data_IF_720465824669
#
_entry.id   IF_720465824669
#
_cell.length_a   1.000
_cell.length_b   1.000
_cell.length_c   1.000
_cell.angle_alpha   90.00
_cell.angle_beta   90.00
_cell.angle_gamma   90.00
#
_symmetry.space_group_name_H-M   'P 1'
#
loop_
_entity.id
_entity.type
_entity.pdbx_description
1 polymer ?
#
# COMPACT_ATOMS: atom_id res chain seq x y z
N UNK A 1 24.04 -32.32 9.46
CA UNK A 1 23.14 -31.63 8.61
C UNK A 1 23.09 -32.70 7.39
N UNK A 2 22.93 -33.74 8.09
CA UNK A 2 23.62 -34.94 7.00
C UNK A 2 22.64 -35.81 6.38
N UNK A 3 21.14 -35.37 6.70
CA UNK A 3 20.16 -36.26 5.86
C UNK A 3 19.35 -35.62 5.24
N UNK A 4 19.46 -34.98 4.19
CA UNK A 4 18.87 -34.51 3.07
C UNK A 4 19.42 -34.84 2.01
N UNK A 5 19.77 -35.66 1.75
CA UNK A 5 20.65 -36.63 0.71
C UNK A 5 19.84 -36.05 -0.79
N UNK A 6 20.11 -34.36 -1.24
CA UNK A 6 19.22 -33.82 -2.01
C UNK A 6 19.91 -33.87 -3.19
N UNK A 7 20.37 -34.67 -4.28
CA UNK A 7 21.06 -34.67 -5.21
C UNK A 7 20.53 -33.24 -6.40
N UNK A 8 21.70 -32.58 -5.80
CA UNK A 8 21.71 -31.40 -6.36
C UNK A 8 23.22 -30.87 -6.97
N UNK A 9 22.81 -30.62 -8.27
CA UNK A 9 24.47 -30.09 -9.07
C UNK A 9 25.06 -28.97 -8.32
N UNK A 10 25.96 -28.94 -8.46
CA UNK A 10 27.32 -27.46 -7.31
C UNK A 10 26.58 -26.66 -8.31
N UNK A 11 26.46 -26.42 -9.53
CA UNK A 11 26.06 -24.79 -10.03
C UNK A 11 24.15 -24.82 -9.99
N UNK A 12 23.39 -24.81 -9.38
CA UNK A 12 21.94 -25.27 -9.21
C UNK A 12 22.20 -25.02 -7.59
N UNK A 13 23.49 -25.49 -6.48
CA UNK A 13 23.58 -25.26 -5.59
C UNK A 13 24.35 -23.44 -5.11
N UNK A 14 24.43 -23.17 -6.11
CA UNK A 14 25.59 -22.00 -6.56
C UNK A 14 24.61 -20.77 -6.97
N UNK A 15 23.48 -21.08 -7.45
CA UNK A 15 22.63 -20.52 -8.29
C UNK A 15 21.27 -20.24 -6.57
N UNK A 16 21.09 -20.78 -6.07
CA UNK A 16 20.23 -20.98 -4.68
C UNK A 16 21.19 -19.95 -3.81
N UNK A 17 22.13 -20.53 -3.75
CA UNK A 17 23.09 -19.58 -2.40
C UNK A 17 23.27 -18.18 -2.87
N UNK A 18 23.29 -17.55 -4.59
CA UNK A 18 23.20 -16.39 -4.64
C UNK A 18 21.82 -15.68 -4.52
N UNK A 19 21.11 -16.33 -4.53
CA UNK A 19 19.48 -15.73 -4.59
C UNK A 19 19.41 -15.34 -2.93
N UNK A 20 19.77 -16.23 -2.29
CA UNK A 20 19.64 -15.98 -0.47
C UNK A 20 21.06 -14.92 -0.05
N UNK A 21 22.12 -14.69 -0.63
CA UNK A 21 23.23 -14.06 -0.17
C UNK A 21 22.78 -12.50 -0.87
N UNK A 22 21.62 -12.15 -2.17
CA UNK A 22 21.50 -10.95 -2.29
C UNK A 22 20.33 -10.50 -2.03
N UNK A 23 19.07 -11.40 -1.16
CA UNK A 23 18.03 -11.04 -0.74
C UNK A 23 18.87 -10.93 0.59
N UNK A 24 20.21 -11.27 1.50
CA UNK A 24 20.44 -10.80 2.47
C UNK A 24 21.46 -9.68 2.62
N UNK A 25 22.15 -9.23 1.32
CA UNK A 25 22.40 -7.93 0.83
C UNK A 25 20.96 -6.83 0.76
N UNK A 26 20.10 -7.08 0.45
CA UNK A 26 18.77 -6.43 0.62
C UNK A 26 18.20 -5.90 1.63
N UNK A 27 18.49 -7.20 2.64
CA UNK A 27 18.43 -6.48 4.18
C UNK A 27 19.01 -6.04 4.65
N UNK A 28 20.35 -6.08 4.64
CA UNK A 28 21.55 -5.38 5.10
C UNK A 28 21.11 -3.82 4.77
N UNK A 29 20.89 -3.71 3.07
CA UNK A 29 21.09 -2.48 3.20
C UNK A 29 19.67 -1.30 3.67
N UNK A 30 18.79 -2.53 3.72
CA UNK A 30 17.36 -1.84 4.59
C UNK A 30 17.59 -1.29 5.90
N UNK A 31 18.16 -2.48 6.14
CA UNK A 31 19.17 -2.28 7.91
C UNK A 31 19.91 -0.78 8.17
N UNK A 32 20.84 -0.62 7.36
CA UNK A 32 21.94 0.69 6.87
C UNK A 32 20.64 1.51 6.68
N UNK A 33 19.53 1.60 5.88
CA UNK A 33 19.05 2.61 6.03
C UNK A 33 17.62 3.36 6.87
N UNK A 34 18.23 2.05 7.91
CA UNK A 34 17.44 2.44 9.05
C UNK A 34 16.34 1.72 9.43
N UNK A 35 15.35 1.16 8.28
CA UNK A 35 13.83 0.72 7.77
C UNK A 35 14.29 -0.67 8.93
N UNK A 36 15.53 -0.98 8.86
CA UNK A 36 15.16 -2.43 9.44
C UNK A 36 16.08 -2.25 10.17
N UNK A 37 16.12 -3.11 11.88
CA UNK A 37 16.92 -3.14 12.61
C UNK A 37 17.57 -4.85 12.23
N UNK A 38 19.00 -4.33 12.18
CA UNK A 38 20.08 -5.32 12.26
C UNK A 38 19.56 -6.56 12.79
N UNK A 39 19.59 -6.52 13.91
CA UNK A 39 19.00 -7.47 14.88
C UNK A 39 17.97 -8.54 14.59
N UNK A 40 17.09 -7.90 13.79
CA UNK A 40 15.60 -8.61 13.25
C UNK A 40 16.38 -9.42 12.08
N UNK A 41 17.28 -9.42 11.51
CA UNK A 41 17.83 -10.03 10.63
C UNK A 41 18.01 -11.62 10.68
N UNK A 42 17.79 -12.59 10.52
CA UNK A 42 18.50 -14.10 10.65
C UNK A 42 18.62 -14.77 9.59
N UNK A 43 20.00 -14.66 9.46
CA UNK A 43 20.61 -15.65 8.26
C UNK A 43 20.71 -16.96 8.77
N UNK A 44 20.86 -17.99 7.76
CA UNK A 44 20.73 -19.09 7.46
C UNK A 44 21.74 -19.65 7.68
N UNK A 45 22.52 -20.59 7.88
CA UNK A 45 21.01 -21.90 7.49
C UNK A 45 19.94 -22.21 8.62
N UNK A 46 19.06 -22.50 8.68
CA UNK A 46 17.68 -22.91 9.54
C UNK A 46 17.82 -24.26 9.41
N UNK A 47 17.19 -24.54 10.98
CA UNK A 47 16.63 -25.96 10.96
C UNK A 47 15.10 -25.76 10.14
N UNK A 48 14.67 -26.77 9.09
CA UNK A 48 13.55 -27.16 8.64
C UNK A 48 12.59 -28.26 8.68
N UNK A 49 12.92 -29.04 10.20
CA UNK A 49 12.45 -30.57 9.94
C UNK A 49 11.17 -30.08 9.91
N UNK A 50 10.28 -29.33 11.08
CA UNK A 50 9.05 -29.04 11.32
C UNK A 50 7.96 -28.72 9.84
N UNK A 51 8.77 -27.89 8.78
CA UNK A 51 8.03 -28.14 8.11
C UNK A 51 8.04 -28.58 6.82
N UNK A 52 9.33 -30.00 6.85
CA UNK A 52 9.37 -31.20 5.72
C UNK A 52 8.25 -31.45 5.32
N UNK A 53 6.82 -32.18 6.70
CA UNK A 53 5.79 -32.56 6.42
C UNK A 53 4.88 -31.90 5.19
N UNK A 54 5.02 -30.55 5.35
CA UNK A 54 4.03 -29.65 4.34
C UNK A 54 4.94 -29.45 3.00
N UNK A 55 6.18 -29.52 2.66
CA UNK A 55 6.90 -29.59 2.01
C UNK A 55 6.80 -30.97 1.20
N UNK A 56 6.54 -31.97 1.42
CA UNK A 56 5.93 -33.33 1.32
C UNK A 56 4.57 -33.14 0.87
N UNK A 57 3.46 -32.56 1.04
CA UNK A 57 1.99 -32.77 1.40
C UNK A 57 2.15 -32.07 -0.40
N UNK A 58 2.91 -30.86 -0.31
CA UNK A 58 2.41 -29.96 -1.20
C UNK A 58 3.71 -30.94 -2.61
N UNK A 59 4.40 -31.84 -2.65
CA UNK A 59 5.26 -32.11 -3.76
C UNK A 59 6.52 -31.40 -3.95
N UNK A 60 7.02 -30.44 -3.06
CA UNK A 60 7.99 -29.21 -3.04
C UNK A 60 9.30 -29.72 -3.89
N UNK A 61 9.58 -28.81 -4.78
CA UNK A 61 10.89 -29.63 -5.00
C UNK A 61 12.21 -29.46 -4.09
N UNK A 62 13.18 -30.52 -4.15
CA UNK A 62 14.42 -30.22 -3.61
C UNK A 62 14.86 -28.77 -3.11
N UNK A 63 15.09 -28.61 -4.43
CA UNK A 63 15.71 -26.78 -4.71
C UNK A 63 15.26 -26.11 -3.64
N UNK A 64 14.00 -25.86 -3.32
CA UNK A 64 13.16 -24.95 -3.33
C UNK A 64 12.90 -25.40 -1.47
N UNK A 65 13.09 -27.02 -1.00
CA UNK A 65 12.93 -26.94 0.31
C UNK A 65 14.79 -26.80 0.66
N UNK A 66 15.59 -26.95 0.04
CA UNK A 66 16.75 -26.70 0.21
C UNK A 66 17.13 -24.93 0.47
N UNK A 67 16.22 -24.04 -0.26
CA UNK A 67 16.31 -22.36 -0.34
C UNK A 67 15.94 -22.05 1.07
N UNK A 68 14.66 -22.65 0.85
CA UNK A 68 14.14 -22.72 2.66
C UNK A 68 14.75 -22.90 4.10
N UNK A 69 16.04 -23.58 3.51
CA UNK A 69 16.54 -23.78 5.05
C UNK A 69 17.95 -22.75 4.63
N UNK A 70 18.28 -21.56 3.94
CA UNK A 70 18.78 -20.91 3.85
C UNK A 70 18.86 -19.13 3.50
N UNK A 71 17.35 -19.47 3.42
CA UNK A 71 17.10 -17.65 2.86
C UNK A 71 17.15 -16.75 4.21
N UNK A 72 17.23 -15.64 4.41
CA UNK A 72 17.61 -14.74 5.06
C UNK A 72 15.74 -14.51 5.62
N UNK A 73 15.72 -14.43 7.00
CA UNK A 73 14.26 -13.76 7.30
C UNK A 73 14.60 -12.69 8.51
N UNK A 74 13.09 -12.21 8.49
CA UNK A 74 13.01 -10.85 9.40
C UNK A 74 12.20 -12.01 10.77
N UNK A 75 12.67 -11.66 11.96
CA UNK A 75 12.27 -12.14 13.18
C UNK A 75 10.46 -11.90 13.44
N UNK A 76 9.74 -13.00 13.43
CA UNK A 76 8.42 -12.95 13.18
C UNK A 76 7.51 -11.90 14.15
N UNK A 77 8.39 -11.61 15.02
CA UNK A 77 7.85 -10.65 16.06
C UNK A 77 7.59 -9.19 14.90
N UNK A 78 7.89 -9.18 14.08
CA UNK A 78 8.26 -7.59 13.99
C UNK A 78 8.15 -8.01 11.93
N UNK A 79 8.03 -9.13 11.58
CA UNK A 79 8.29 -9.07 10.18
C UNK A 79 6.76 -8.61 9.47
N UNK A 80 5.42 -8.71 10.28
CA UNK A 80 4.28 -8.07 9.83
C UNK A 80 4.05 -6.43 10.37
N UNK A 81 5.28 -5.93 11.18
CA UNK A 81 5.01 -4.36 11.83
C UNK A 81 5.80 -3.40 10.56
N UNK A 82 6.18 -4.29 9.62
CA UNK A 82 6.99 -3.49 8.36
C UNK A 82 6.48 -3.76 6.57
N UNK A 83 6.27 -3.15 5.80
CA UNK A 83 6.43 -3.50 4.56
C UNK A 83 7.75 -4.04 3.48
N UNK A 84 7.68 -4.72 2.83
CA UNK A 84 9.09 -4.91 1.97
C UNK A 84 8.80 -4.21 0.89
N UNK A 85 9.71 -4.44 -0.31
CA UNK A 85 9.60 -3.87 -1.33
C UNK A 85 7.99 -3.63 -2.24
N UNK A 86 7.79 -2.74 -3.05
CA UNK A 86 6.32 -2.24 -3.22
C UNK A 86 5.24 -2.61 -2.72
N UNK A 87 5.16 -2.66 -1.29
CA UNK A 87 4.27 -3.08 -0.29
C UNK A 87 4.17 -4.41 0.02
N UNK A 88 4.84 -5.16 -0.40
CA UNK A 88 4.66 -6.84 -0.23
C UNK A 88 4.94 -6.54 1.22
N UNK A 89 4.98 -8.23 1.86
CA UNK A 89 5.45 -8.34 3.10
C UNK A 89 6.55 -9.06 3.21
N UNK A 90 7.68 -9.48 4.43
CA UNK A 90 8.54 -10.08 4.88
C UNK A 90 7.88 -11.71 4.54
N UNK A 91 8.10 -12.93 3.98
CA UNK A 91 7.90 -14.31 3.74
C UNK A 91 9.16 -14.86 4.54
N UNK A 92 8.29 -15.99 6.04
CA UNK A 92 9.28 -16.88 6.34
C UNK A 92 8.90 -17.99 6.91
N UNK A 93 9.37 -19.19 5.55
CA UNK A 93 9.19 -20.62 5.49
C UNK A 93 9.21 -21.67 6.37
N UNK A 94 9.97 -20.88 7.41
CA UNK A 94 10.35 -21.84 9.00
C UNK A 94 8.63 -21.81 9.40
N UNK A 95 7.44 -20.97 9.20
CA UNK A 95 6.36 -21.74 9.75
C UNK A 95 5.49 -22.17 8.31
N UNK A 96 4.94 -23.16 9.20
CA UNK A 96 3.79 -24.18 8.09
C UNK A 96 3.22 -23.27 7.63
N UNK A 97 2.53 -22.54 7.95
CA UNK A 97 1.75 -21.54 7.60
C UNK A 97 2.07 -20.91 5.78
N UNK A 98 2.87 -20.53 6.26
CA UNK A 98 3.77 -19.89 5.27
C UNK A 98 4.09 -20.50 4.18
N UNK A 99 4.04 -21.65 4.35
CA UNK A 99 4.57 -22.78 3.59
C UNK A 99 3.15 -23.32 2.55
N UNK A 100 1.82 -23.59 3.15
CA UNK A 100 0.79 -24.15 2.69
C UNK A 100 0.26 -22.87 2.06
N UNK A 101 -0.29 -21.66 2.65
CA UNK A 101 -0.93 -20.69 2.09
C UNK A 101 -0.66 -19.72 1.05
N UNK A 102 1.10 -19.53 1.58
CA UNK A 102 1.55 -18.34 0.76
C UNK A 102 2.61 -18.92 -0.37
N UNK A 103 2.86 -19.88 -0.24
CA UNK A 103 3.97 -20.87 -1.54
C UNK A 103 3.96 -21.31 -2.53
N UNK A 104 2.79 -21.65 -2.87
CA UNK A 104 1.83 -22.05 -3.94
C UNK A 104 1.24 -20.67 -4.53
N UNK A 105 0.41 -20.39 -4.06
CA UNK A 105 -0.74 -19.22 -4.15
C UNK A 105 -0.67 -18.19 -3.90
N UNK A 106 0.25 -17.48 -3.79
CA UNK A 106 0.45 -15.89 -3.52
C UNK A 106 -0.60 -14.99 -3.77
N UNK A 107 -0.99 -15.16 -4.79
CA UNK A 107 -2.63 -13.64 -5.17
C UNK A 107 -3.71 -14.67 -4.50
N UNK A 108 -3.90 -15.94 -3.65
CA UNK A 108 -5.63 -15.99 -3.60
C UNK A 108 -6.35 -16.49 -4.78
N UNK A 109 -5.74 -17.02 -5.63
CA UNK A 109 -6.38 -17.16 -6.43
C UNK A 109 -7.29 -18.55 -6.81
N UNK A 110 -8.33 -18.57 -6.99
CA UNK A 110 -9.70 -19.39 -6.88
C UNK A 110 -9.57 -20.97 -8.34
N UNK A 111 -8.49 -20.15 -8.87
CA UNK A 111 -8.33 -21.35 -9.95
C UNK A 111 -6.83 -21.77 -10.16
N UNK A 112 -7.05 -23.43 -9.91
CA UNK A 112 -5.39 -24.22 -9.74
C UNK A 112 -4.62 -24.04 -11.42
N UNK A 113 -4.82 -23.06 -12.54
CA UNK A 113 -3.88 -22.69 -13.07
C UNK A 113 -3.03 -21.38 -12.76
N UNK A 114 -3.43 -21.33 -11.99
CA UNK A 114 -2.66 -19.60 -11.32
C UNK A 114 -2.10 -20.01 -10.14
N UNK A 115 -1.86 -21.79 -10.05
CA UNK A 115 -1.26 -22.12 -8.87
C UNK A 115 0.74 -22.40 -9.51
N UNK A 116 1.27 -21.80 -8.97
CA UNK A 116 3.24 -21.64 -8.84
C UNK A 116 3.36 -23.32 -9.09
N UNK A 117 4.58 -23.47 -9.89
CA UNK A 117 5.35 -24.71 -10.15
C UNK A 117 5.59 -25.43 -8.88
N UNK A 118 5.73 -26.43 -8.77
CA UNK A 118 6.94 -27.05 -7.39
C UNK A 118 8.03 -26.67 -7.16
N UNK A 119 8.95 -26.45 -8.37
CA UNK A 119 10.27 -25.74 -8.36
C UNK A 119 9.87 -24.20 -8.21
N UNK A 120 9.06 -23.20 -8.00
CA UNK A 120 8.73 -22.65 -7.74
C UNK A 120 8.81 -21.89 -6.57
N UNK A 121 8.85 -20.60 -5.74
CA UNK A 121 8.39 -20.00 -4.69
C UNK A 121 8.38 -18.35 -4.58
N UNK A 122 7.24 -17.85 -3.80
CA UNK A 122 7.09 -16.25 -3.67
C UNK A 122 8.93 -15.95 -2.38
N UNK A 123 9.43 -14.71 -2.81
CA UNK A 123 10.26 -14.22 -2.28
C UNK A 123 9.66 -13.23 -1.41
N UNK A 124 8.76 -12.46 -1.16
CA UNK A 124 8.10 -12.05 -0.54
C UNK A 124 6.93 -12.32 -0.41
N UNK A 125 5.43 -11.82 0.59
CA UNK A 125 3.88 -12.53 0.60
C UNK A 125 3.07 -11.17 0.09
N UNK A 126 2.34 -11.32 -0.79
CA UNK A 126 1.29 -10.46 -0.75
C UNK A 126 1.11 -9.47 0.03
N UNK A 127 1.19 -8.12 0.03
CA UNK A 127 0.52 -6.94 0.78
C UNK A 127 -0.64 -6.45 0.25
N UNK A 128 -1.18 -5.88 0.43
CA UNK A 128 -2.71 -5.73 0.50
C UNK A 128 -2.84 -4.84 -0.73
N UNK A 129 -3.26 -5.48 -2.01
CA UNK A 129 -3.07 -5.32 -3.32
C UNK A 129 -1.83 -4.90 -4.18
N UNK A 130 -1.23 -5.61 -3.72
CA UNK A 130 0.39 -5.04 -4.10
C UNK A 130 0.98 -6.12 -4.94
N UNK A 131 2.63 -6.23 -5.19
CA UNK A 131 3.24 -6.54 -6.06
C UNK A 131 4.06 -8.67 -4.55
N UNK A 132 4.54 -9.48 -5.46
CA UNK A 132 4.86 -9.93 -4.92
C UNK A 132 6.30 -10.08 -6.10
N UNK A 133 7.87 -10.55 -5.35
CA UNK A 133 8.37 -11.61 -6.15
C UNK A 133 8.24 -12.77 -5.86
N UNK A 134 8.59 -13.56 -7.46
CA UNK A 134 8.14 -15.05 -7.64
C UNK A 134 9.81 -15.30 -7.74
N UNK A 135 9.91 -16.57 -7.79
CA UNK A 135 11.74 -17.32 -8.30
C UNK A 135 11.41 -18.44 -8.70
N UNK A 136 11.98 -19.27 -9.85
CA UNK A 136 11.96 -20.17 -10.26
C UNK A 136 13.18 -20.36 -10.20
N UNK A 137 13.66 -21.93 -9.27
CA UNK A 137 14.76 -23.01 -9.34
C UNK A 137 15.17 -23.11 -10.30
N UNK A 138 14.06 -23.51 -11.09
CA UNK A 138 14.28 -24.39 -12.62
C UNK A 138 15.07 -23.65 -13.82
N UNK A 139 14.57 -22.25 -13.94
CA UNK A 139 15.14 -21.31 -14.65
C UNK A 139 16.06 -20.39 -14.25
N UNK A 140 15.75 -20.28 -13.05
CA UNK A 140 17.04 -19.35 -11.99
C UNK A 140 16.57 -17.94 -12.93
N UNK A 141 15.05 -17.87 -12.24
CA UNK A 141 14.69 -16.36 -12.52
C UNK A 141 13.62 -15.93 -11.72
N UNK A 142 13.67 -14.09 -11.74
CA UNK A 142 12.19 -13.98 -10.86
C UNK A 142 11.12 -13.19 -11.77
N UNK A 143 10.09 -12.98 -11.00
CA UNK A 143 9.13 -11.71 -11.76
C UNK A 143 8.95 -10.86 -10.56
N UNK A 144 8.55 -10.27 -10.55
CA UNK A 144 7.76 -8.82 -9.52
C UNK A 144 6.26 -8.76 -10.23
N UNK A 145 5.10 -9.43 -9.90
CA UNK A 145 3.98 -9.75 -10.26
C UNK A 145 3.06 -8.68 -9.13
N UNK A 146 2.23 -7.52 -9.79
CA UNK A 146 1.15 -6.62 -9.19
C UNK A 146 -0.16 -7.81 -9.07
N UNK A 147 -0.49 -7.69 -8.08
CA UNK A 147 -1.99 -8.18 -8.04
C UNK A 147 -3.05 -7.40 -8.69
N UNK A 148 -3.09 -6.07 -8.83
CA UNK A 148 -4.12 -5.42 -9.55
C UNK A 148 -4.13 -5.09 -10.82
N UNK A 149 -2.88 -5.20 -11.66
CA UNK A 149 -2.92 -5.03 -12.69
C UNK A 149 -2.64 -6.60 -13.45
N UNK A 150 -2.02 -7.51 -12.88
CA UNK A 150 -1.50 -9.09 -13.12
C UNK A 150 -0.06 -8.61 -14.05
N UNK A 151 0.28 -7.85 -13.93
CA UNK A 151 1.44 -7.60 -15.34
C UNK A 151 2.48 -7.03 -14.27
N UNK A 152 4.00 -6.93 -14.78
CA UNK A 152 5.38 -6.70 -14.29
C UNK A 152 5.04 -5.38 -13.64
N UNK A 153 5.80 -4.88 -12.54
CA UNK A 153 6.15 -3.81 -11.66
C UNK A 153 7.17 -3.66 -11.65
N UNK A 154 8.44 -4.82 -12.38
CA UNK A 154 9.89 -4.61 -12.48
C UNK A 154 10.28 -3.04 -13.47
N UNK A 155 10.89 -2.18 -12.95
CA UNK A 155 11.46 -1.28 -13.39
C UNK A 155 12.14 -1.33 -15.01
N UNK A 156 13.00 -2.50 -15.23
CA UNK A 156 13.98 -2.50 -15.54
C UNK A 156 13.02 -3.00 -17.24
N UNK A 157 12.14 -3.59 -17.12
CA UNK A 157 10.97 -4.06 -18.06
C UNK A 157 10.15 -2.80 -18.12
N UNK A 158 9.39 -2.16 -17.28
CA UNK A 158 8.81 -0.92 -17.54
C UNK A 158 9.54 0.05 -18.53
N UNK A 159 10.70 0.08 -18.26
CA UNK A 159 11.86 1.45 -18.80
C UNK A 159 12.02 0.60 -20.46
N UNK A 160 11.72 -0.74 -20.77
CA UNK A 160 12.35 -1.20 -22.03
C UNK A 160 10.73 -1.13 -22.92
N UNK A 161 9.30 -0.67 -22.18
CA UNK A 161 8.68 -0.66 -23.07
C UNK A 161 8.36 0.96 -23.05
N UNK A 162 9.00 1.64 -22.69
CA UNK A 162 8.76 3.69 -22.72
C UNK A 162 8.26 3.66 -22.26
N UNK A 163 7.12 2.85 -20.68
CA UNK A 163 6.79 3.47 -20.12
C UNK A 163 7.63 4.97 -19.21
N UNK A 164 7.70 5.71 -19.40
CA UNK A 164 8.30 6.40 -18.35
C UNK A 164 7.73 5.81 -16.79
N UNK A 165 8.74 6.10 -15.74
CA UNK A 165 8.38 6.34 -14.36
C UNK A 165 7.66 7.52 -13.88
N UNK A 166 6.58 8.14 -14.73
CA UNK A 166 5.94 8.86 -13.68
C UNK A 166 4.74 8.38 -12.70
N UNK A 167 5.43 8.66 -11.51
CA UNK A 167 4.83 8.36 -9.83
C UNK A 167 3.93 7.12 -9.98
N UNK A 168 4.21 6.17 -10.01
CA UNK A 168 2.79 5.47 -10.80
C UNK A 168 2.34 4.61 -9.35
N UNK A 169 3.00 4.89 -8.02
CA UNK A 169 2.30 4.41 -6.67
C UNK A 169 2.29 5.54 -6.02
N UNK A 170 1.43 6.32 -6.35
CA UNK A 170 0.68 7.26 -5.94
C UNK A 170 -0.94 6.22 -5.69
N UNK A 171 -1.41 5.66 -5.49
CA UNK A 171 -2.38 4.86 -4.76
C UNK A 171 -2.48 5.76 -3.89
N UNK A 172 -4.20 6.47 -4.57
CA UNK A 172 -4.77 7.38 -3.73
C UNK A 172 -5.36 7.17 -2.77
N UNK A 173 -4.62 7.15 -1.75
CA UNK A 173 -4.59 7.63 -0.71
C UNK A 173 -5.78 8.77 -0.51
N UNK A 174 -7.12 8.15 -0.57
CA UNK A 174 -8.00 8.79 -0.80
C UNK A 174 -8.33 9.76 0.67
N UNK A 175 -7.16 11.06 1.25
CA UNK A 175 -7.41 11.94 2.08
C UNK A 175 -8.03 13.02 1.23
N UNK A 176 -9.15 13.19 1.03
CA UNK A 176 -9.57 14.43 0.47
C UNK A 176 -9.51 15.68 1.20
N UNK A 177 -8.52 16.07 1.27
CA UNK A 177 -7.83 16.83 0.83
C UNK A 177 -7.07 17.49 -0.09
N UNK A 178 -7.71 18.18 -1.06
CA UNK A 178 -6.74 18.64 -2.27
C UNK A 178 -6.31 19.81 -2.14
N UNK A 179 -4.64 19.53 -2.24
CA UNK A 179 -3.65 20.49 -1.99
C UNK A 179 -3.61 21.26 -3.23
N UNK A 180 -4.42 22.14 -3.66
CA UNK A 180 -4.37 22.80 -4.49
C UNK A 180 -4.07 24.32 -4.24
N UNK A 181 -2.69 24.64 -3.93
CA UNK A 181 -1.68 25.90 -3.87
C UNK A 181 -2.54 27.42 -4.95
N UNK A 182 -3.46 27.48 -4.46
CA UNK A 182 -3.77 28.64 -5.65
C UNK A 182 -4.02 29.89 -4.80
N UNK A 183 -2.65 30.72 -4.73
CA UNK A 183 -2.41 32.19 -4.40
C UNK A 183 -3.41 32.79 -4.69
N UNK A 184 -4.23 33.43 -3.52
CA UNK A 184 -5.20 34.62 -3.38
C UNK A 184 -4.51 36.02 -3.99
N UNK A 185 -4.81 36.06 -5.62
CA UNK A 185 -4.67 37.69 -5.62
C UNK A 185 -5.79 38.24 -5.44
N UNK A 186 -5.19 39.29 -4.99
CA UNK A 186 -6.60 40.68 -4.74
C UNK A 186 -6.77 41.20 -5.60
N UNK A 187 -8.08 41.30 -6.64
CA UNK A 187 -8.67 42.19 -7.17
C UNK A 187 -9.81 42.90 -6.52
N UNK A 188 -9.84 44.20 -6.61
CA UNK A 188 -11.28 45.19 -6.19
C UNK A 188 -12.19 45.01 -6.89
N UNK A 189 -13.38 45.50 -6.62
CA UNK A 189 -14.41 45.13 -8.10
C UNK A 189 -14.91 46.52 -8.88
N UNK A 190 -15.18 45.87 -9.85
CA UNK A 190 -16.04 46.50 -10.95
C UNK A 190 -17.31 45.92 -12.05
N UNK A 191 -18.34 46.46 -12.11
CA UNK A 191 -19.34 46.05 -12.63
C UNK A 191 -19.10 45.62 -14.26
N UNK A 192 -19.67 44.49 -14.83
CA UNK A 192 -20.97 45.23 -15.55
C UNK A 192 -21.19 43.47 -16.29
N UNK A 193 -22.54 43.39 -16.65
CA UNK A 193 -23.88 42.25 -17.05
C UNK A 193 -23.07 41.58 -18.11
N UNK A 194 -23.23 40.04 -18.64
CA UNK A 194 -23.89 39.35 -18.94
C UNK A 194 -24.19 38.08 -19.29
N UNK A 195 -25.53 37.34 -19.08
CA UNK A 195 -25.83 36.07 -18.86
C UNK A 195 -24.99 35.61 -20.10
N UNK A 196 -24.76 34.72 -20.46
CA UNK A 196 -24.33 33.57 -21.33
C UNK A 196 -24.50 32.18 -21.08
N UNK A 197 -25.05 31.51 -21.54
CA UNK A 197 -25.95 29.63 -20.94
C UNK A 197 -24.76 29.37 -21.33
N UNK A 198 -24.38 28.66 -20.97
CA UNK A 198 -23.37 26.79 -21.00
C UNK A 198 -23.95 25.97 -20.39
N UNK A 199 -23.69 24.70 -21.72
CA UNK A 199 -24.38 23.25 -21.41
C UNK A 199 -23.67 22.67 -20.84
N UNK A 200 -23.72 22.23 -19.69
CA UNK A 200 -22.82 21.00 -19.17
C UNK A 200 -22.94 19.53 -20.24
N UNK A 201 -22.21 19.21 -21.47
CA UNK A 201 -22.19 18.07 -21.82
C UNK A 201 -21.18 17.01 -20.71
N UNK A 202 -22.29 16.54 -19.78
CA UNK A 202 -22.07 15.19 -19.10
C UNK A 202 -21.52 14.00 -20.06
N UNK A 203 -20.39 13.92 -20.34
CA UNK A 203 -19.72 12.75 -20.69
C UNK A 203 -20.28 11.15 -19.80
N UNK A 204 -20.76 10.52 -20.38
CA UNK A 204 -20.78 8.89 -19.75
C UNK A 204 -19.87 8.13 -20.01
N UNK A 205 -18.90 7.42 -19.81
CA UNK A 205 -17.93 6.62 -20.24
C UNK A 205 -18.55 5.24 -19.50
N UNK A 206 -19.19 4.57 -20.38
CA UNK A 206 -19.85 3.22 -20.40
C UNK A 206 -18.19 2.30 -20.49
N UNK A 207 -18.22 1.48 -19.73
CA UNK A 207 -17.38 0.15 -19.61
C UNK A 207 -17.76 -0.46 -20.50
N UNK A 208 -16.29 -0.87 -21.52
CA UNK A 208 -15.70 -2.19 -22.67
C UNK A 208 -15.77 -2.67 -22.31
N UNK A 209 -16.87 -3.84 -22.32
CA UNK A 209 -15.95 -5.45 -22.01
C UNK A 209 -15.76 -5.67 -23.37
N UNK A 210 -14.39 -6.34 -22.94
CA UNK A 210 -14.33 -7.51 -24.06
C UNK A 210 -14.64 -8.34 -24.94
N UNK A 211 -15.59 -8.59 -25.19
CA UNK A 211 -16.16 -9.96 -25.21
C UNK A 211 -15.15 -11.03 -26.19
N UNK A 212 -14.97 -12.15 -26.70
CA UNK A 212 -14.35 -12.97 -27.54
C UNK A 212 -14.40 -12.91 -28.39
N UNK A 213 -13.81 -13.02 -29.85
CA UNK A 213 -13.41 -13.59 -31.10
C UNK A 213 -12.40 -12.85 -31.69
N UNK A 214 -11.92 -13.23 -32.09
CA UNK A 214 -11.44 -14.47 -33.45
C UNK A 214 -9.90 -15.39 -33.33
N UNK A 215 -10.33 -16.78 -33.50
CA UNK A 215 -8.95 -17.62 -34.18
C UNK A 215 -8.99 -17.19 -35.34
N UNK A 216 -7.94 -16.52 -35.77
CA UNK A 216 -7.35 -16.97 -37.17
C UNK A 216 -6.46 -17.26 -37.34
N UNK A 217 -6.16 -18.58 -38.41
CA UNK A 217 -4.96 -18.80 -38.60
C UNK A 217 -3.98 -18.91 -39.65
N UNK A 218 -2.85 -18.92 -38.91
CA UNK A 218 -1.98 -18.56 -40.06
C UNK A 218 -0.87 -19.76 -39.90
N UNK A 219 -1.34 -20.54 -41.20
CA UNK A 219 -0.29 -21.66 -41.84
C UNK A 219 0.61 -20.52 -42.05
N UNK A 220 2.45 -21.12 -41.64
CA UNK A 220 3.82 -20.30 -42.40
C UNK A 220 4.89 -21.71 -41.84
N UNK A 221 4.80 -22.79 -42.91
CA UNK A 221 5.86 -23.49 -42.96
C UNK A 221 7.36 -22.25 -42.56
N UNK A 222 8.06 -22.64 -41.42
CA UNK A 222 9.27 -22.54 -42.20
C UNK A 222 10.66 -23.32 -40.96
N UNK A 223 11.25 -24.68 -41.94
CA UNK A 223 12.33 -25.83 -41.63
C UNK A 223 12.98 -25.69 -40.09
N UNK A 224 12.71 -26.92 -39.78
CA UNK A 224 13.75 -27.83 -39.30
C UNK A 224 14.29 -27.29 -38.32
N UNK A 225 14.16 -27.63 -36.79
CA UNK A 225 15.02 -27.88 -35.68
C UNK A 225 14.08 -28.83 -34.56
N UNK A 226 14.68 -29.97 -35.25
CA UNK A 226 13.89 -31.09 -34.31
C UNK A 226 14.94 -30.94 -32.69
N UNK A 227 14.12 -30.32 -31.45
CA UNK A 227 13.99 -30.42 -30.26
C UNK A 227 12.69 -31.05 -29.84
N UNK A 228 12.29 -32.63 -29.43
CA UNK A 228 11.44 -33.19 -29.12
C UNK A 228 11.12 -32.29 -27.76
N UNK A 229 10.19 -31.49 -28.34
CA UNK A 229 9.20 -31.32 -26.92
C UNK A 229 9.13 -32.57 -25.93
N UNK A 230 8.57 -32.86 -25.19
CA UNK A 230 8.20 -33.45 -24.25
C UNK A 230 6.73 -32.86 -23.85
N UNK A 231 5.55 -34.00 -24.72
CA UNK A 231 4.08 -33.26 -24.71
C UNK A 231 3.51 -32.91 -23.49
N UNK A 232 4.23 -32.50 -21.73
CA UNK A 232 3.82 -32.98 -20.56
C UNK A 232 3.74 -31.71 -19.78
N UNK A 233 4.40 -30.86 -20.38
CA UNK A 233 5.09 -29.53 -19.88
C UNK A 233 4.42 -28.52 -19.98
N UNK A 234 3.17 -28.55 -20.02
CA UNK A 234 2.49 -27.18 -20.58
C UNK A 234 2.82 -26.02 -19.05
N UNK A 235 3.37 -24.85 -20.52
CA UNK A 235 4.14 -23.52 -19.66
C UNK A 235 3.23 -22.82 -18.73
N UNK A 236 3.15 -23.24 -17.40
CA UNK A 236 2.28 -22.36 -16.18
C UNK A 236 2.23 -21.01 -16.44
N UNK A 237 1.37 -20.50 -16.07
CA UNK A 237 0.88 -19.26 -16.32
C UNK A 237 1.95 -17.73 -16.36
N UNK A 238 2.58 -17.85 -14.89
CA UNK A 238 4.07 -17.14 -14.54
C UNK A 238 5.03 -17.71 -15.28
N UNK A 239 5.04 -19.02 -15.61
CA UNK A 239 6.31 -18.84 -16.82
C UNK A 239 6.38 -18.32 -18.24
N UNK A 240 4.53 -17.94 -18.71
CA UNK A 240 4.41 -16.86 -19.80
C UNK A 240 4.95 -15.68 -19.51
N UNK A 241 5.03 -15.36 -18.48
CA UNK A 241 4.79 -13.81 -17.81
C UNK A 241 6.70 -13.46 -18.28
N UNK A 242 7.06 -12.15 -18.01
CA UNK A 242 8.25 -11.60 -18.61
C UNK A 242 8.93 -11.33 -16.96
N UNK A 243 10.07 -12.51 -17.11
CA UNK A 243 10.68 -12.83 -16.13
C UNK A 243 12.21 -12.43 -16.55
N UNK A 244 13.07 -12.30 -15.46
CA UNK A 244 14.61 -11.69 -15.71
C UNK A 244 15.74 -12.36 -14.53
N UNK A 245 17.10 -12.71 -15.08
CA UNK A 245 18.02 -13.23 -14.51
C UNK A 245 17.86 -13.01 -12.65
N UNK A 246 17.40 -14.28 -12.05
CA UNK A 246 17.59 -14.24 -10.60
C UNK A 246 18.40 -12.98 -10.49
N UNK A 247 19.81 -13.14 -10.03
CA UNK A 247 20.66 -12.67 -9.37
C UNK A 247 20.82 -10.78 -10.11
N UNK A 248 20.00 -10.85 -11.15
CA UNK A 248 19.94 -9.03 -11.85
C UNK A 248 19.05 -8.36 -11.49
N UNK A 249 17.95 -9.20 -10.91
CA UNK A 249 16.97 -8.54 -10.36
C UNK A 249 17.04 -8.14 -8.85
N UNK A 250 17.82 -9.20 -7.80
CA UNK A 250 17.67 -8.64 -6.73
C UNK A 250 19.04 -7.82 -6.66
N UNK A 251 20.47 -7.94 -7.60
CA UNK A 251 20.99 -6.60 -7.69
C UNK A 251 20.19 -5.25 -8.18
N UNK A 252 19.24 -5.43 -8.74
CA UNK A 252 18.45 -3.78 -9.08
C UNK A 252 17.59 -3.41 -8.32
N UNK A 253 17.28 -4.39 -7.64
CA UNK A 253 16.39 -3.87 -6.73
C UNK A 253 17.65 -3.37 -4.87
N UNK A 254 18.72 -3.71 -4.80
CA UNK A 254 19.84 -3.16 -4.23
C UNK A 254 20.22 -1.84 -4.51
N UNK A 255 20.14 -2.04 -5.81
CA UNK A 255 21.02 -0.52 -6.82
C UNK A 255 19.55 0.52 -6.48
N UNK A 256 18.62 0.49 -6.65
CA UNK A 256 16.98 1.08 -6.71
C UNK A 256 17.13 1.76 -5.14
N UNK A 257 17.48 1.13 -4.06
CA UNK A 257 17.39 1.47 -2.94
C UNK A 257 18.77 2.38 -2.72
N UNK A 258 19.72 1.96 -3.28
CA UNK A 258 21.41 2.77 -3.13
C UNK A 258 20.73 4.06 -3.54
N UNK A 259 20.36 4.46 -4.63
CA UNK A 259 20.17 4.92 -5.77
C UNK A 259 18.82 6.15 -5.16
N UNK A 260 18.10 5.66 -4.36
CA UNK A 260 16.62 6.05 -3.88
C UNK A 260 15.61 6.22 -5.16
N UNK A 261 15.80 5.13 -5.81
CA UNK A 261 14.84 5.20 -7.10
C UNK A 261 13.64 4.61 -6.35
N UNK A 262 13.75 3.56 -5.39
CA UNK A 262 12.72 2.94 -4.65
C UNK A 262 13.73 3.74 -3.29
N UNK A 263 12.05 3.68 -2.35
CA UNK A 263 12.36 3.41 -0.80
C UNK A 263 11.47 2.75 0.02
N UNK A 264 12.47 2.55 0.63
CA UNK A 264 11.84 1.51 2.05
C UNK A 264 10.39 1.79 2.53
N UNK A 265 9.43 0.61 2.36
CA UNK A 265 8.22 0.07 2.28
C UNK A 265 7.24 0.33 0.73
N UNK A 266 6.21 1.34 1.79
CA UNK A 266 5.28 1.27 -0.02
C UNK A 266 3.69 0.16 0.40
N UNK A 267 3.53 0.02 1.32
CA UNK A 267 2.17 -0.75 1.74
C UNK A 267 1.25 -0.02 2.99
N UNK A 268 0.23 -0.90 3.30
CA UNK A 268 -0.40 -0.40 4.98
C UNK A 268 0.28 -0.27 5.91
N UNK A 269 1.12 -1.32 6.38
CA UNK A 269 1.96 -1.10 7.48
C UNK A 269 3.46 -0.11 7.18
N UNK A 270 3.24 0.93 6.12
CA UNK A 270 4.35 1.88 6.31
C UNK A 270 3.97 2.74 6.62
N UNK A 271 4.15 3.48 8.19
CA UNK A 271 3.87 4.95 8.36
C UNK A 271 4.19 5.88 7.80
N UNK A 272 3.57 6.69 8.04
CA UNK A 272 3.35 8.26 7.09
C UNK A 272 4.94 8.87 7.37
N UNK A 273 5.94 8.79 8.21
CA UNK A 273 7.01 9.00 7.88
C UNK A 273 8.06 8.33 7.39
N UNK A 274 7.61 7.80 6.49
CA UNK A 274 8.46 6.83 5.34
C UNK A 274 7.98 6.80 3.48
N UNK A 275 6.63 8.30 3.94
CA UNK A 275 6.65 8.37 2.35
C UNK A 275 7.76 8.95 1.78
N UNK A 276 7.85 8.51 0.66
CA UNK A 276 8.83 8.92 -0.64
C UNK A 276 9.53 9.99 -0.56
N UNK A 277 8.22 11.15 -0.29
CA UNK A 277 8.56 12.58 -0.73
C UNK A 277 8.90 13.51 -0.05
N UNK A 278 9.44 12.59 1.47
CA UNK A 278 9.37 13.04 2.92
C UNK A 278 10.89 12.31 3.21
N UNK A 279 10.84 10.67 3.03
CA UNK A 279 12.55 10.83 3.51
C UNK A 279 12.94 10.35 2.29
N UNK A 280 13.13 10.45 0.87
CA UNK A 280 14.09 10.61 -0.48
C UNK A 280 15.47 11.74 -0.07
N UNK A 281 14.42 12.86 0.23
CA UNK A 281 14.87 14.22 0.71
C UNK A 281 16.09 14.18 2.03
N UNK A 282 15.87 13.80 2.96
CA UNK A 282 16.06 13.39 4.39
C UNK A 282 17.50 12.36 3.95
N UNK A 283 17.41 10.97 3.26
CA UNK A 283 18.26 10.59 3.18
C UNK A 283 19.38 11.33 2.37
N UNK A 284 19.40 12.01 1.38
CA UNK A 284 20.63 12.88 0.61
C UNK A 284 21.25 13.33 1.61
N UNK A 285 20.26 14.16 2.29
CA UNK A 285 20.80 15.57 3.35
C UNK A 285 21.27 14.45 4.63
N UNK A 286 21.56 13.85 4.64
CA UNK A 286 21.94 12.58 5.93
C UNK A 286 23.01 11.85 4.92
N UNK A 287 23.55 11.99 3.80
CA UNK A 287 24.67 11.50 3.36
C UNK A 287 24.82 10.00 2.62
N UNK A 288 23.31 9.47 2.82
CA UNK A 288 23.40 8.52 1.87
C UNK A 288 23.24 8.26 0.16
N UNK A 289 23.90 7.50 0.02
CA UNK A 289 24.25 5.84 0.15
C UNK A 289 25.54 6.02 0.72
N UNK A 290 26.35 7.05 0.93
CA UNK A 290 28.00 7.03 1.07
C UNK A 290 28.11 6.35 2.43
N UNK A 291 29.18 6.19 2.70
CA UNK A 291 29.98 5.40 4.15
C UNK A 291 29.67 6.34 5.26
N UNK A 292 29.57 7.94 4.98
CA UNK A 292 29.26 8.90 6.33
C UNK A 292 27.46 9.08 5.93
N UNK A 293 27.39 8.11 5.86
CA UNK A 293 25.35 8.43 6.32
C UNK A 293 24.95 8.58 7.79
N UNK A 294 24.69 9.23 8.33
CA UNK A 294 24.00 9.65 9.44
C UNK A 294 23.11 9.50 9.55
N UNK A 295 22.48 7.95 10.08
CA UNK A 295 21.14 7.63 10.10
C UNK A 295 20.87 7.90 11.39
N UNK A 296 21.61 8.41 12.59
CA UNK A 296 20.59 8.72 13.63
C UNK A 296 20.02 10.67 13.65
N UNK A 297 20.61 10.80 12.93
CA UNK A 297 20.33 12.15 12.70
C UNK A 297 19.18 12.16 11.35
N UNK A 298 19.19 11.32 10.25
CA UNK A 298 18.28 11.11 9.71
C UNK A 298 16.83 10.83 10.22
N UNK A 299 17.03 9.94 11.60
CA UNK A 299 15.89 9.06 12.63
C UNK A 299 14.79 10.21 12.75
N UNK A 300 16.03 11.16 13.82
CA UNK A 300 15.64 12.21 14.16
C UNK A 300 14.58 13.27 13.07
N UNK A 301 15.11 13.70 11.93
CA UNK A 301 14.76 14.59 11.17
C UNK A 301 13.52 14.00 10.24
N UNK A 302 13.60 12.35 10.24
CA UNK A 302 12.25 12.08 9.04
C UNK A 302 11.26 12.49 10.82
N UNK A 303 11.53 11.90 11.93
CA UNK A 303 10.26 12.16 12.66
C UNK A 303 9.90 13.84 13.08
N UNK A 304 10.93 14.16 13.08
CA UNK A 304 10.14 16.34 12.73
C UNK A 304 9.25 16.16 11.75
N UNK A 305 9.84 16.18 10.68
CA UNK A 305 9.02 16.21 9.40
C UNK A 305 7.92 15.59 9.40
N UNK A 306 7.39 13.93 10.01
CA UNK A 306 6.68 13.56 9.70
C UNK A 306 5.50 14.38 10.96
N UNK A 307 5.97 14.86 12.26
CA UNK A 307 5.47 15.59 12.86
C UNK A 307 5.11 17.29 12.58
N UNK A 308 5.73 17.69 11.84
CA UNK A 308 5.57 18.94 11.44
C UNK A 308 4.51 18.86 10.04
N UNK A 309 4.31 17.58 9.63
CA UNK A 309 3.11 17.06 8.75
C UNK A 309 1.80 17.20 9.36
N UNK A 310 1.75 16.32 10.56
CA UNK A 310 0.61 15.82 11.13
C UNK A 310 0.09 17.16 12.02
N UNK A 311 0.99 17.86 12.49
CA UNK A 311 0.62 19.39 13.03
C UNK A 311 -0.24 19.87 11.86
N UNK A 312 -0.16 20.01 10.67
CA UNK A 312 -0.29 20.89 9.82
C UNK A 312 -1.59 20.37 9.19
N UNK A 313 -2.08 18.85 9.07
CA UNK A 313 -2.96 18.05 9.07
C UNK A 313 -3.79 18.15 10.02
N UNK A 314 -3.73 18.04 11.51
CA UNK A 314 -4.62 18.40 12.41
C UNK A 314 -5.00 19.56 12.69
N UNK A 315 -4.33 20.74 11.85
CA UNK A 315 -4.81 22.26 12.24
C UNK A 315 -5.94 22.15 10.98
N UNK A 316 -5.52 21.64 10.11
CA UNK A 316 -6.25 21.63 8.68
C UNK A 316 -7.86 21.11 8.66
N UNK A 317 -7.76 19.90 9.42
CA UNK A 317 -9.08 19.58 9.96
C UNK A 317 -9.69 19.97 11.22
N UNK A 318 -9.14 20.74 12.17
CA UNK A 318 -9.54 21.46 12.78
C UNK A 318 -10.35 23.08 12.45
N UNK A 319 -9.55 23.36 11.11
CA UNK A 319 -10.26 24.55 10.56
C UNK A 319 -11.34 24.32 9.48
N UNK A 320 -10.79 22.76 9.17
CA UNK A 320 -12.33 22.65 7.98
C UNK A 320 -13.25 22.12 9.47
N UNK A 321 -13.53 21.52 10.44
CA UNK A 321 -14.78 21.25 10.98
C UNK A 321 -15.33 22.75 11.52
N UNK A 322 -14.08 23.19 12.04
CA UNK A 322 -14.55 24.92 12.57
C UNK A 322 -15.50 25.58 11.29
N UNK A 323 -15.47 25.54 9.94
CA UNK A 323 -16.13 26.46 9.03
C UNK A 323 -17.37 25.18 8.95
N UNK A 324 -17.42 23.57 8.80
CA UNK A 324 -18.61 22.82 8.68
C UNK A 324 -19.68 22.89 10.19
N UNK A 325 -18.65 23.29 10.84
CA UNK A 325 -20.02 23.97 12.55
C UNK A 325 -20.68 25.56 12.16
N UNK A 326 -19.61 26.71 11.45
CA UNK A 326 -20.07 27.75 11.24
C UNK A 326 -21.06 27.64 9.70
N UNK A 327 -21.29 26.44 9.08
CA UNK A 327 -21.83 26.30 8.14
C UNK A 327 -23.35 25.69 8.61
N UNK A 328 -23.48 24.76 9.28
CA UNK A 328 -24.56 23.99 9.91
C UNK A 328 -25.15 25.08 10.56
N UNK A 329 -24.84 26.38 10.70
CA UNK A 329 -25.53 27.70 11.37
C UNK A 329 -26.66 28.14 11.35
N UNK A 330 -27.06 27.64 9.67
CA UNK A 330 -28.06 28.35 9.08
C UNK A 330 -29.00 28.21 8.63
N UNK A 331 -29.05 26.67 8.22
CA UNK A 331 -30.35 26.12 7.69
C UNK A 331 -31.27 26.16 8.74
N UNK A 332 -32.16 26.87 8.42
CA UNK A 332 -33.60 27.49 9.08
C UNK A 332 -34.53 26.17 8.07
N UNK A 333 -34.74 24.84 8.84
CA UNK A 333 -35.62 24.31 8.21
C UNK A 333 -37.16 24.29 8.65
N UNK A 334 -37.57 25.40 8.95
CA UNK A 334 -38.87 26.13 9.28
C UNK A 334 -39.68 26.08 8.15
N UNK A 335 -39.14 26.62 6.91
CA UNK A 335 -39.96 26.66 5.82
C UNK A 335 -40.62 25.12 5.00
N UNK A 336 -39.46 24.10 5.51
CA UNK A 336 -39.99 22.54 5.17
C UNK A 336 -41.17 22.07 6.39
N UNK A 337 -40.82 22.21 7.78
CA UNK A 337 -42.18 22.32 8.00
C UNK A 337 -43.44 23.08 8.36
N UNK A 338 -42.87 24.02 7.79
CA UNK A 338 -44.32 25.09 7.82
C UNK A 338 -44.70 24.40 6.32
N UNK A 339 -44.47 24.06 5.07
CA UNK A 339 -45.51 23.60 4.26
C UNK A 339 -45.63 21.97 4.36
N UNK A 340 -45.42 21.13 5.42
CA UNK A 340 -45.97 19.79 5.94
C UNK A 340 -46.86 20.45 6.74
N UNK A 341 -46.88 21.40 7.84
CA UNK A 341 -48.03 21.76 8.80
C UNK A 341 -49.19 22.27 7.61
N UNK A 342 -48.87 22.92 6.65
CA UNK A 342 -50.05 23.36 5.47
C UNK A 342 -50.44 22.63 4.44
N UNK A 343 -49.67 21.22 4.19
CA UNK A 343 -50.32 20.07 3.82
C UNK A 343 -51.30 19.29 4.62
N UNK A 344 -51.15 19.16 5.77
CA UNK A 344 -51.93 18.75 6.74
C UNK A 344 -53.24 18.90 7.20
N UNK A 345 -53.42 20.60 7.07
CA UNK A 345 -54.48 21.39 6.99
C UNK A 345 -55.30 21.26 6.13
N UNK A 346 -54.85 20.71 4.35
CA UNK A 346 -55.39 20.84 3.40
C UNK A 346 -55.41 19.42 3.56
N UNK A 347 -55.43 18.60 3.87
CA UNK A 347 -55.86 17.16 3.45
C UNK A 347 -57.17 16.84 3.71
N UNK A 348 -57.63 16.12 2.77
CA UNK A 348 -59.13 16.05 2.31
C UNK A 348 -59.58 14.60 2.74
N UNK A 349 -58.54 13.42 2.63
CA UNK A 349 -58.80 12.16 2.90
C UNK A 349 -58.12 11.68 4.41
N UNK A 350 -58.56 10.57 5.24
CA UNK A 350 -58.08 10.02 6.72
C UNK A 350 -56.37 9.36 6.24
N UNK A 351 -56.14 8.98 5.53
CA UNK A 351 -55.10 8.17 4.78
C UNK A 351 -54.25 9.28 4.58
N UNK A 352 -54.41 10.64 3.72
CA UNK A 352 -53.31 11.61 3.39
C UNK A 352 -53.37 12.26 4.88
N UNK A 353 -54.10 12.63 5.66
CA UNK A 353 -53.90 13.11 6.76
C UNK A 353 -52.49 11.97 7.82
N UNK A 354 -53.00 11.04 8.08
CA UNK A 354 -52.17 9.52 8.45
C UNK A 354 -50.70 10.18 7.74
N UNK A 355 -50.68 10.12 6.60
CA UNK A 355 -49.22 9.98 5.61
C UNK A 355 -48.31 11.14 5.82
N UNK A 356 -49.21 12.32 6.07
CA UNK A 356 -48.85 13.69 6.30
C UNK A 356 -48.38 14.05 7.85
N UNK A 357 -49.23 12.94 8.51
CA UNK A 357 -48.57 13.27 10.17
C UNK A 357 -47.60 12.48 10.22
N UNK A 358 -47.51 10.63 9.77
CA UNK A 358 -46.03 10.38 9.75
C UNK A 358 -44.40 11.11 9.18
N UNK A 359 -44.98 11.58 8.20
CA UNK A 359 -43.79 12.56 7.69
C UNK A 359 -43.40 13.72 8.35
N UNK A 360 -44.12 14.38 8.87
CA UNK A 360 -44.23 15.71 9.48
C UNK A 360 -43.29 15.03 10.92
N UNK A 361 -43.66 13.88 11.25
CA UNK A 361 -42.84 13.13 12.96
C UNK A 361 -41.49 12.93 12.36
N UNK A 362 -41.53 11.97 10.86
CA UNK A 362 -40.32 11.97 10.75
C UNK A 362 -39.39 12.91 10.80
N UNK A 363 -39.33 13.81 10.06
CA UNK A 363 -38.79 15.04 10.24
C UNK A 363 -38.62 15.54 11.49
N UNK A 364 -39.70 15.96 12.50
CA UNK A 364 -39.31 16.27 13.44
C UNK A 364 -38.46 15.52 14.34
N UNK A 365 -38.40 14.67 14.49
CA UNK A 365 -37.48 13.74 14.80
C UNK A 365 -35.98 13.49 13.98
N UNK A 366 -35.94 13.75 12.67
CA UNK A 366 -34.98 14.03 12.17
C UNK A 366 -34.32 15.40 12.75
N UNK A 367 -35.50 16.54 12.78
CA UNK A 367 -35.20 17.78 12.98
C UNK A 367 -34.26 18.15 14.55
N UNK A 368 -34.74 17.22 15.75
CA UNK A 368 -34.37 16.84 17.18
C UNK A 368 -33.21 15.97 16.93
N UNK A 369 -32.83 14.91 16.49
CA UNK A 369 -31.38 14.62 16.41
C UNK A 369 -30.94 15.51 15.60
N UNK A 370 -30.96 15.66 15.21
CA UNK A 370 -30.03 17.28 14.04
C UNK A 370 -29.35 18.04 15.04
N UNK A 371 -30.69 18.82 15.90
CA UNK A 371 -30.38 19.83 16.56
C UNK A 371 -29.55 19.46 18.05
N UNK A 372 -29.71 17.98 18.53
CA UNK A 372 -28.82 17.59 19.60
C UNK A 372 -27.81 17.38 19.19
N UNK A 373 -27.29 17.05 18.06
CA UNK A 373 -25.87 16.41 17.24
C UNK A 373 -25.25 17.90 17.18
N UNK A 374 -25.96 19.09 16.78
CA UNK A 374 -25.54 20.16 16.31
C UNK A 374 -24.74 21.04 17.93
N UNK A 375 -25.85 20.73 18.91
CA UNK A 375 -25.55 21.32 20.44
C UNK A 375 -24.32 20.79 20.74
N UNK A 376 -24.44 19.23 20.94
CA UNK A 376 -23.23 18.70 20.88
C UNK A 376 -21.80 18.88 20.56
N UNK A 377 -21.37 18.74 18.98
CA UNK A 377 -20.79 18.95 18.07
C UNK A 377 -20.07 20.71 18.59
N UNK A 378 -21.18 21.79 18.56
CA UNK A 378 -21.13 23.18 19.14
C UNK A 378 -20.03 22.99 20.69
N UNK A 379 -21.10 21.93 21.28
CA UNK A 379 -20.00 22.01 22.60
C UNK A 379 -18.23 21.37 22.24
N UNK A 380 -18.39 20.79 21.78
CA UNK A 380 -16.99 19.27 21.22
C UNK A 380 -16.05 20.58 20.82
N UNK A 381 -16.61 21.67 20.03
CA UNK A 381 -15.46 22.97 19.37
C UNK A 381 -15.55 23.27 20.20
N UNK A 382 -16.18 23.74 21.36
CA UNK A 382 -15.87 24.88 22.26
C UNK A 382 -14.40 24.45 23.10
N UNK A 383 -14.59 23.14 23.98
CA UNK A 383 -13.66 22.38 24.68
C UNK A 383 -12.60 21.79 23.05
N UNK A 384 -12.39 21.94 21.88
CA UNK A 384 -11.36 21.98 21.04
C UNK A 384 -11.05 23.65 20.84
N UNK A 385 -11.45 24.41 21.19
CA UNK A 385 -10.92 25.46 20.61
C UNK A 385 -11.50 26.88 21.77
N UNK A 386 -10.85 26.59 22.88
CA UNK A 386 -11.10 27.61 24.06
C UNK A 386 -10.79 29.27 23.51
N UNK A 387 -12.24 29.65 23.40
CA UNK A 387 -11.32 31.79 23.35
C UNK A 387 -11.89 31.53 21.98
N UNK A 388 -11.94 31.02 20.81
CA UNK A 388 -12.28 31.02 19.12
C UNK A 388 -10.86 31.40 18.88
N UNK A 389 -9.59 31.37 19.82
CA UNK A 389 -8.12 31.12 18.65
C UNK A 389 -7.80 29.79 18.73
N UNK A 390 -8.22 29.43 17.11
CA UNK A 390 -7.47 28.34 16.40
C UNK A 390 -5.70 29.06 16.79
N UNK A 391 -4.85 28.08 17.72
CA UNK A 391 -4.13 28.49 17.81
C UNK A 391 -2.62 29.20 16.25
N UNK A 392 -2.10 30.22 15.92
CA UNK A 392 -2.02 30.60 15.11
C UNK A 392 -1.07 29.75 14.09
N UNK A 393 -1.08 29.53 12.45
CA UNK A 393 -0.04 28.99 11.96
C UNK A 393 1.32 29.32 12.69
N UNK A 394 1.69 30.76 13.53
CA UNK A 394 3.24 30.73 14.01
C UNK A 394 3.32 29.61 15.14
N UNK A 395 1.93 29.12 15.92
CA UNK A 395 2.72 27.78 16.58
C UNK A 395 2.65 26.86 16.51
N UNK A 396 3.29 26.37 15.09
CA UNK A 396 3.50 25.16 14.61
C UNK A 396 4.70 24.65 14.76
N UNK A 397 5.61 25.03 15.62
CA UNK A 397 6.63 24.63 16.49
C UNK A 397 6.53 24.14 18.12
N UNK A 398 4.82 24.55 18.42
CA UNK A 398 4.82 23.90 19.79
C UNK A 398 3.68 22.61 19.12
N UNK A 399 2.76 22.78 18.17
CA UNK A 399 2.24 21.54 17.76
C UNK A 399 3.18 20.53 17.68
N UNK A 400 4.36 20.53 16.69
CA UNK A 400 5.67 19.66 16.68
C UNK A 400 5.76 18.86 17.80
N UNK A 401 6.26 19.80 19.22
CA UNK A 401 6.54 19.39 20.29
C UNK A 401 5.69 18.86 20.76
N UNK A 402 4.29 19.03 21.09
CA UNK A 402 3.04 18.34 21.44
C UNK A 402 3.22 17.08 21.00
N UNK A 403 2.75 16.84 19.69
CA UNK A 403 2.90 15.24 18.47
C UNK A 403 4.07 14.67 19.45
N UNK A 404 5.52 15.17 19.16
CA UNK A 404 6.39 14.32 19.53
C UNK A 404 6.46 13.70 21.24
N UNK A 405 5.49 14.41 22.20
CA UNK A 405 5.70 14.21 23.40
C UNK A 405 4.60 13.24 23.55
N UNK A 406 3.47 13.08 22.73
CA UNK A 406 2.50 12.47 22.40
C UNK A 406 2.93 11.10 21.69
N UNK A 407 3.78 10.87 20.62
CA UNK A 407 4.42 9.47 20.75
C UNK A 407 5.59 9.16 21.49
N UNK A 408 6.31 9.88 21.91
CA UNK A 408 6.98 9.49 22.94
C UNK A 408 6.56 8.65 24.47
N UNK A 409 5.46 9.26 24.83
CA UNK A 409 4.38 8.65 25.71
C UNK A 409 3.82 7.08 25.00
N UNK A 410 3.58 7.29 24.03
CA UNK A 410 2.95 6.13 22.90
C UNK A 410 3.65 4.94 23.36
N UNK A 411 4.64 4.67 22.45
CA UNK A 411 6.30 4.10 22.36
C UNK A 411 6.94 3.95 24.04
N UNK A 412 6.83 4.30 24.58
CA UNK A 412 7.39 4.44 26.23
C UNK A 412 6.14 3.01 26.22
N UNK A 413 4.87 3.12 26.31
CA UNK A 413 3.86 2.63 27.04
C UNK A 413 3.97 0.71 25.97
N UNK A 414 4.04 1.06 25.11
CA UNK A 414 4.31 -0.35 24.21
C UNK A 414 5.92 -1.00 24.29
N UNK A 415 7.04 -0.04 24.68
CA UNK A 415 8.04 -1.00 25.17
C UNK A 415 7.90 -1.29 26.74
N UNK A 416 7.11 -1.12 27.80
CA UNK A 416 6.68 -1.44 28.41
C UNK A 416 5.71 -2.71 28.65
N UNK A 417 4.87 -3.25 27.41
CA UNK A 417 3.98 -4.12 27.12
C UNK A 417 4.73 -5.13 26.69
N UNK A 418 5.94 -5.03 25.85
CA UNK A 418 6.65 -6.41 25.25
C UNK A 418 7.58 -6.97 26.47
N UNK A 419 8.14 -6.46 27.60
CA UNK A 419 8.69 -6.33 28.16
C UNK A 419 7.54 -7.10 29.63
#
# INVERSE_FOLDING_TARGET
MDNLNLDFDQAQKAQLHEVADLLLEIYRTLARMRYLDLEWIQQGPHDIQNILPACRELKLDPSIIYLYSILPYINPKFADTVDFFHGSYFVDYRDEVHVKFYGRDPFFADDEEYSMRAWMTPLSRLGNHQSVILYSAKSHRIWIVDQEYMDATDHALRLGLGLEDEDYHSVSDSDSGSDSDSEIVVMTPAESDQEEKRSVKKRSVSPQVWEKETRAECEAETSNGHIAKDPTEVAGYYSLMPGRPAGEVLRDINRWYLELKETPGGGENTGGDWKRNVVKPLYLKHGWPGDNFDGDAFLRDSLRAHAARFAKWRAKQRFKKKQNYADLSDNDDAPVQQKKRERLANATTVDDEWLTHWELWETERAYIRSREYKIEEKAAARRLFPGERCRRSEDKPLWEVEQMRQRAAEKQGDVERIR
#
